data_IF_568909943222
#
_entry.id   IF_568909943222
#
_cell.length_a   1.000
_cell.length_b   1.000
_cell.length_c   1.000
_cell.angle_alpha   90.00
_cell.angle_beta   90.00
_cell.angle_gamma   90.00
#
_symmetry.space_group_name_H-M   'P 1'
#
loop_
_entity.id
_entity.type
_entity.pdbx_description
1 polymer ?
#
# COMPACT_ATOMS: atom_id res chain seq x y z
N UNK A 1 26.28 18.59 17.42
CA UNK A 1 25.03 18.35 17.88
C UNK A 1 24.78 17.22 17.27
N UNK A 2 24.28 15.64 17.47
CA UNK A 2 23.73 14.54 17.10
C UNK A 2 22.35 14.66 17.23
N UNK A 3 21.49 14.91 16.36
CA UNK A 3 20.46 14.77 16.18
C UNK A 3 19.94 13.51 15.98
N UNK A 4 20.25 12.91 17.65
CA UNK A 4 19.61 11.44 17.30
C UNK A 4 17.98 11.26 17.17
N UNK A 5 18.01 10.70 15.72
CA UNK A 5 17.09 10.46 14.99
C UNK A 5 16.37 9.25 14.96
N UNK A 6 16.00 9.07 16.46
CA UNK A 6 15.21 8.55 17.26
C UNK A 6 13.92 7.69 16.34
N UNK A 7 14.38 6.34 16.18
CA UNK A 7 13.87 6.06 14.81
C UNK A 7 12.15 5.57 15.06
N UNK A 8 11.07 6.05 14.21
CA UNK A 8 9.76 5.76 14.47
C UNK A 8 9.74 4.05 15.08
N UNK A 9 8.62 4.47 16.08
CA UNK A 9 7.85 3.29 16.12
C UNK A 9 7.21 1.90 15.20
N UNK A 10 7.88 0.94 15.34
CA UNK A 10 7.50 -0.40 14.46
C UNK A 10 6.02 -0.11 14.37
N UNK A 11 5.01 -0.57 13.44
CA UNK A 11 3.58 -1.00 13.33
C UNK A 11 3.83 -1.93 14.34
N UNK A 12 2.12 -1.49 15.39
CA UNK A 12 1.82 -2.17 16.54
C UNK A 12 1.60 -3.41 16.20
N UNK A 13 1.34 -3.52 14.83
CA UNK A 13 0.40 -5.12 13.99
C UNK A 13 0.71 -4.82 12.82
N UNK A 14 1.06 -6.52 12.07
CA UNK A 14 0.08 -6.06 10.76
C UNK A 14 -1.32 -5.44 10.39
N UNK A 15 -0.89 -4.95 9.11
CA UNK A 15 -1.98 -4.39 8.67
C UNK A 15 -2.33 -5.22 7.27
N UNK A 16 -3.19 -5.93 6.83
CA UNK A 16 -3.65 -6.95 5.82
C UNK A 16 -5.04 -6.36 4.80
N UNK A 17 -4.80 -6.31 3.88
CA UNK A 17 -5.85 -7.00 2.61
C UNK A 17 -6.57 -5.28 2.76
N UNK A 18 -5.29 -4.03 2.76
CA UNK A 18 -5.63 -2.82 2.25
C UNK A 18 -5.84 -2.83 0.62
N UNK A 19 -7.33 -2.23 0.62
CA UNK A 19 -7.95 -2.39 -0.78
C UNK A 19 -8.00 -0.93 -1.00
N UNK A 20 -7.32 -0.33 -2.46
CA UNK A 20 -7.68 1.07 -3.51
C UNK A 20 -8.29 0.87 -4.71
N UNK A 21 -9.28 1.45 -4.98
CA UNK A 21 -9.74 1.34 -5.88
C UNK A 21 -9.37 2.88 -6.05
N UNK A 22 -8.93 3.12 -7.53
CA UNK A 22 -8.92 4.16 -8.07
C UNK A 22 -9.48 4.67 -9.52
N UNK A 23 -10.68 4.72 -9.46
CA UNK A 23 -11.16 5.29 -11.02
C UNK A 23 -11.81 6.58 -10.85
N UNK A 24 -11.17 7.44 -12.11
CA UNK A 24 -11.41 8.79 -12.55
C UNK A 24 -11.55 8.77 -13.89
N UNK A 25 -13.07 8.50 -14.13
CA UNK A 25 -13.61 8.72 -15.53
C UNK A 25 -13.28 10.23 -16.18
N UNK A 26 -11.97 10.96 -15.96
CA UNK A 26 -12.08 12.07 -16.98
C UNK A 26 -12.06 11.76 -17.99
N UNK A 27 -12.10 12.78 -18.91
CA UNK A 27 -11.98 13.24 -20.73
C UNK A 27 -10.68 12.40 -20.75
N UNK A 28 -9.72 12.27 -19.53
CA UNK A 28 -8.37 11.99 -20.05
C UNK A 28 -8.42 10.24 -19.37
N UNK A 29 -7.50 9.15 -20.39
CA UNK A 29 -7.40 8.43 -19.89
C UNK A 29 -5.45 8.37 -18.58
N UNK A 30 -5.35 6.85 -18.15
CA UNK A 30 -4.44 6.75 -16.95
C UNK A 30 -4.57 7.10 -15.60
N UNK A 31 -6.02 6.80 -15.02
CA UNK A 31 -6.39 6.93 -13.80
C UNK A 31 -7.38 5.95 -13.09
N UNK A 32 -6.84 4.67 -14.41
CA UNK A 32 -7.28 3.56 -13.78
C UNK A 32 -6.62 2.97 -13.03
N UNK A 33 -6.53 2.42 -11.33
CA UNK A 33 -5.62 1.60 -10.49
C UNK A 33 -6.99 1.01 -9.62
N UNK A 34 -6.44 -0.58 -9.06
CA UNK A 34 -6.74 -1.09 -8.09
C UNK A 34 -5.87 -2.10 -7.57
N UNK A 35 -5.53 -1.77 -6.63
CA UNK A 35 -4.14 -2.22 -5.59
C UNK A 35 -4.71 -3.18 -4.32
N UNK A 36 -3.74 -4.15 -3.93
CA UNK A 36 -4.07 -4.98 -2.67
C UNK A 36 -2.91 -4.58 -2.17
N UNK A 37 -2.66 -4.17 -0.99
CA UNK A 37 -1.67 -3.74 -0.25
C UNK A 37 -1.53 -4.48 1.08
N UNK A 38 -0.29 -5.02 1.89
CA UNK A 38 -0.49 -4.98 3.40
C UNK A 38 1.23 -4.54 3.42
N UNK A 39 0.71 -3.83 5.14
CA UNK A 39 1.82 -3.29 5.53
C UNK A 39 2.55 -3.83 7.10
N UNK A 40 3.62 -4.29 6.90
CA UNK A 40 4.28 -5.29 8.12
C UNK A 40 5.30 -4.06 9.25
N UNK A 41 5.28 -5.14 10.18
CA UNK A 41 6.22 -3.94 11.06
C UNK A 41 7.80 -4.17 10.17
N UNK A 42 8.11 -2.93 10.17
CA UNK A 42 9.75 -2.82 9.84
C UNK A 42 10.79 -3.98 10.52
N UNK A 43 11.20 -5.24 9.49
CA UNK A 43 12.33 -6.11 10.46
C UNK A 43 13.66 -4.91 10.80
N UNK A 44 13.70 -5.63 12.11
CA UNK A 44 14.93 -5.43 13.21
C UNK A 44 16.36 -5.30 11.88
N UNK A 45 17.17 -3.90 12.18
CA UNK A 45 18.36 -4.08 11.44
C UNK A 45 17.85 -3.08 10.20
N UNK A 46 17.46 -2.77 9.38
CA UNK A 46 16.44 -2.58 7.98
C UNK A 46 17.01 -0.69 8.40
N UNK A 47 17.25 0.10 7.69
CA UNK A 47 17.55 1.44 7.40
C UNK A 47 16.58 1.94 7.06
N UNK A 48 16.43 3.33 7.96
CA UNK A 48 15.08 4.15 7.94
C UNK A 48 13.74 3.49 8.61
N UNK A 49 13.14 4.36 8.13
CA UNK A 49 11.15 4.36 8.59
C UNK A 49 10.59 3.76 7.54
N UNK A 50 10.95 3.70 6.24
CA UNK A 50 10.08 2.83 5.05
C UNK A 50 10.56 1.77 4.36
N UNK A 51 10.45 0.86 3.78
CA UNK A 51 10.26 -0.06 3.13
C UNK A 51 9.58 -0.75 1.98
N UNK A 52 9.88 -0.75 1.09
CA UNK A 52 8.48 -1.26 0.04
C UNK A 52 8.83 -2.74 -0.95
N UNK A 53 8.15 -3.52 -1.13
CA UNK A 53 8.44 -4.89 -1.66
C UNK A 53 7.31 -5.27 -2.49
N UNK A 54 7.49 -6.16 -3.67
CA UNK A 54 6.62 -5.99 -4.39
C UNK A 54 6.93 -7.45 -4.32
N UNK A 55 5.33 -8.33 -3.85
CA UNK A 55 5.37 -9.75 -4.17
C UNK A 55 3.91 -9.90 -4.91
N UNK A 56 4.23 -9.45 -5.72
CA UNK A 56 2.85 -9.29 -7.18
C UNK A 56 3.05 -10.87 -8.01
N UNK A 57 2.09 -11.66 -7.80
CA UNK A 57 1.93 -12.82 -8.79
C UNK A 57 2.58 -12.88 -10.34
N UNK A 58 2.79 -13.32 -10.85
CA UNK A 58 3.42 -13.91 -12.12
C UNK A 58 2.33 -13.08 -13.62
N UNK A 59 0.89 -13.34 -12.94
CA UNK A 59 0.03 -12.65 -13.30
C UNK A 59 -1.15 -12.02 -13.01
N UNK A 60 -1.39 -10.89 -12.75
CA UNK A 60 -2.37 -10.18 -12.10
C UNK A 60 -3.91 -10.67 -12.74
N UNK A 61 -4.88 -10.84 -11.84
CA UNK A 61 -5.93 -11.61 -11.93
C UNK A 61 -7.02 -10.56 -13.29
N UNK A 62 -6.36 -9.20 -13.15
CA UNK A 62 -7.05 -8.52 -14.00
C UNK A 62 -6.10 -7.33 -14.98
N UNK A 63 -5.79 -7.62 -16.02
CA UNK A 63 -6.11 -8.32 -16.61
C UNK A 63 -6.07 -9.95 -17.32
N UNK A 64 -5.13 -10.40 -16.11
CA UNK A 64 -4.49 -12.05 -16.56
C UNK A 64 -2.88 -11.90 -17.22
N UNK A 65 -1.93 -10.59 -17.17
CA UNK A 65 -0.73 -10.07 -17.14
C UNK A 65 0.11 -9.40 -16.36
N UNK A 66 1.05 -9.71 -16.42
CA UNK A 66 2.17 -9.30 -15.42
C UNK A 66 1.99 -7.83 -14.89
N UNK A 67 1.26 -7.14 -13.94
CA UNK A 67 2.18 -5.35 -13.50
C UNK A 67 2.98 -4.84 -14.22
N UNK A 68 3.03 -3.95 -15.58
CA UNK A 68 4.39 -3.38 -16.12
C UNK A 68 4.78 -2.62 -15.22
N UNK A 69 6.46 -3.02 -14.76
CA UNK A 69 7.00 -2.60 -13.74
C UNK A 69 7.06 -0.71 -13.56
N UNK A 70 7.08 -0.17 -14.82
CA UNK A 70 6.40 1.47 -14.40
C UNK A 70 5.44 1.75 -13.75
N UNK A 71 4.63 0.89 -13.73
CA UNK A 71 3.25 1.06 -12.60
C UNK A 71 3.91 0.37 -11.23
N UNK A 72 4.30 -0.01 -10.96
CA UNK A 72 5.07 -0.63 -9.48
C UNK A 72 6.22 0.62 -9.04
N UNK A 73 6.99 1.02 -10.02
CA UNK A 73 7.49 1.87 -9.41
C UNK A 73 6.80 3.38 -9.23
N UNK A 74 6.14 3.95 -10.05
CA UNK A 74 5.26 4.52 -9.84
C UNK A 74 4.26 4.38 -8.76
N UNK A 75 3.89 3.25 -8.11
CA UNK A 75 3.07 3.20 -6.77
C UNK A 75 4.20 3.41 -6.10
N UNK A 76 5.33 2.97 -5.53
CA UNK A 76 6.67 2.26 -4.55
C UNK A 76 6.56 3.92 -4.44
N UNK A 77 7.24 4.75 -5.94
CA UNK A 77 7.69 6.29 -5.53
C UNK A 77 6.80 6.72 -4.56
N UNK A 78 5.17 7.17 -5.34
CA UNK A 78 3.68 7.65 -4.20
C UNK A 78 3.73 7.28 -3.09
N UNK A 79 3.95 5.79 -2.70
CA UNK A 79 3.80 5.51 -1.17
C UNK A 79 5.19 5.80 -0.58
N UNK A 80 6.37 5.81 -0.87
CA UNK A 80 6.86 6.23 -0.24
C UNK A 80 7.21 7.87 0.17
N UNK A 81 6.91 8.66 -0.95
CA UNK A 81 7.08 10.08 -0.86
C UNK A 81 5.47 10.39 0.56
N UNK A 82 4.46 9.80 0.33
CA UNK A 82 3.15 9.45 1.44
C UNK A 82 3.52 9.64 2.52
N UNK A 83 4.67 8.46 2.85
CA UNK A 83 5.01 8.10 4.43
C UNK A 83 5.71 9.25 4.95
N UNK A 84 6.96 9.58 3.88
CA UNK A 84 7.88 10.65 4.39
C UNK A 84 7.28 11.77 5.20
N UNK A 85 6.40 12.05 3.92
CA UNK A 85 5.48 13.53 4.05
C UNK A 85 3.79 13.20 5.20
N UNK A 86 4.30 12.02 5.86
CA UNK A 86 2.73 12.04 6.92
C UNK A 86 3.41 12.60 8.71
N UNK A 87 2.64 12.76 9.08
CA UNK A 87 2.56 13.60 9.93
C UNK A 87 3.16 14.99 10.30
N UNK A 88 3.83 15.58 10.75
CA UNK A 88 4.20 16.58 11.28
C UNK A 88 5.64 17.00 10.50
N UNK A 89 5.82 16.29 8.62
CA UNK A 89 7.48 15.93 8.35
C UNK A 89 8.18 15.31 9.23
N UNK A 90 7.73 13.89 9.67
CA UNK A 90 8.06 12.54 9.89
C UNK A 90 7.39 11.54 10.59
N UNK A 91 7.11 10.50 9.92
CA UNK A 91 5.97 9.14 10.09
C UNK A 91 6.19 9.08 11.55
N UNK A 92 4.51 8.68 12.18
CA UNK A 92 4.66 8.16 13.30
C UNK A 92 5.34 6.71 13.33
N UNK A 93 5.18 5.84 12.46
CA UNK A 93 5.69 4.20 12.32
C UNK A 93 7.06 3.94 11.48
N UNK A 94 7.55 2.95 11.61
CA UNK A 94 8.32 2.36 10.70
C UNK A 94 7.42 0.76 9.97
N UNK A 95 7.42 1.18 9.09
CA UNK A 95 6.73 0.41 7.98
C UNK A 95 7.46 -0.31 6.93
N UNK A 96 6.81 -1.62 6.34
CA UNK A 96 6.98 -2.52 5.06
C UNK A 96 5.67 -2.19 4.55
N UNK A 97 5.77 -1.74 3.34
CA UNK A 97 4.60 -1.99 2.29
C UNK A 97 4.83 -2.84 1.13
N UNK A 98 3.99 -3.90 1.25
CA UNK A 98 3.99 -4.94 0.27
C UNK A 98 2.62 -5.14 -0.82
N UNK A 99 3.25 -4.47 -2.20
CA UNK A 99 1.97 -4.15 -3.01
C UNK A 99 1.62 -6.09 -3.01
N UNK A 100 0.83 -6.61 -3.43
CA UNK A 100 0.18 -7.80 -3.33
C UNK A 100 -0.57 -8.12 -4.78
N UNK A 101 -1.08 -7.00 -5.33
CA UNK A 101 -2.36 -7.72 -6.37
C UNK A 101 -1.86 -6.40 -7.08
N UNK A 102 -2.12 -6.09 -8.51
CA UNK A 102 -3.04 -4.90 -8.82
C UNK A 102 -4.03 -4.93 -9.83
N UNK A 103 -4.77 -4.67 -10.26
CA UNK A 103 -5.86 -4.32 -11.95
C UNK A 103 -5.11 -3.61 -12.17
N UNK A 104 -5.36 -3.49 -13.89
CA UNK A 104 -4.50 -2.68 -14.71
C UNK A 104 -5.36 -2.95 -15.78
N UNK A 105 -5.44 -1.32 -16.60
CA UNK A 105 -5.29 -2.19 -18.19
C UNK A 105 -4.71 -1.09 -19.22
N UNK A 106 -4.29 -1.16 -20.59
CA UNK A 106 -3.25 -0.61 -21.15
C UNK A 106 -3.82 0.38 -21.61
N UNK A 107 -5.18 0.90 -21.76
CA UNK A 107 -5.71 1.92 -22.60
C UNK A 107 -6.08 2.97 -21.06
N UNK A 108 -6.30 2.11 -19.99
CA UNK A 108 -7.46 3.74 -18.71
C UNK A 108 -6.05 3.43 -17.96
N UNK A 109 -5.17 2.75 -17.38
CA UNK A 109 -4.39 2.92 -16.79
C UNK A 109 -3.13 3.51 -16.76
N UNK A 110 -2.56 4.33 -15.85
CA UNK A 110 -1.03 5.16 -16.34
C UNK A 110 -0.54 5.27 -14.60
N UNK A 111 0.40 5.94 -15.08
CA UNK A 111 1.47 6.09 -14.12
C UNK A 111 0.72 7.01 -12.42
N UNK A 112 -0.22 7.53 -13.09
CA UNK A 112 -1.19 8.91 -12.16
C UNK A 112 -1.86 8.14 -11.84
N UNK A 113 -2.89 7.01 -11.53
CA UNK A 113 -3.70 6.38 -11.26
C UNK A 113 -2.94 5.78 -10.07
N UNK A 114 -1.41 4.77 -10.14
CA UNK A 114 -0.93 3.98 -9.87
C UNK A 114 -0.22 4.81 -8.56
N UNK A 115 -0.12 6.24 -8.63
CA UNK A 115 0.65 6.91 -7.84
C UNK A 115 -0.07 7.83 -7.31
N UNK A 116 -1.55 7.53 -7.41
CA UNK A 116 -2.79 8.18 -6.65
C UNK A 116 -2.96 6.93 -5.82
N UNK A 117 -2.64 5.45 -6.15
CA UNK A 117 -3.33 4.43 -5.21
C UNK A 117 -2.28 4.25 -3.54
N UNK A 118 -0.61 4.75 -4.42
CA UNK A 118 0.34 4.82 -3.52
C UNK A 118 0.22 4.89 -2.37
N UNK A 119 -0.63 6.63 -2.72
CA UNK A 119 -0.88 8.33 -1.47
C UNK A 119 -1.97 6.99 -0.79
N UNK A 120 -3.29 6.83 -1.24
CA UNK A 120 -3.86 6.46 -0.68
C UNK A 120 -4.23 4.83 -0.01
N UNK A 121 -3.57 4.03 -0.62
CA UNK A 121 -2.99 2.92 0.27
C UNK A 121 -1.99 3.38 1.50
N UNK A 122 -0.97 4.11 1.64
CA UNK A 122 -0.29 4.62 2.57
C UNK A 122 -1.34 5.34 3.63
N UNK A 123 -2.32 6.31 3.90
CA UNK A 123 -3.03 7.08 4.34
C UNK A 123 -3.98 6.48 4.93
N UNK A 124 -4.32 5.09 4.18
CA UNK A 124 -5.32 4.18 4.80
C UNK A 124 -4.55 3.23 5.75
N UNK A 125 -3.33 3.09 5.66
CA UNK A 125 -2.35 2.36 6.54
C UNK A 125 -2.18 2.75 8.15
N UNK A 126 -1.76 4.09 7.87
CA UNK A 126 -1.47 4.64 9.37
C UNK A 126 -3.05 5.08 10.11
N UNK A 127 -3.67 5.29 9.38
CA UNK A 127 -5.05 5.51 9.74
C UNK A 127 -5.32 4.28 10.50
N UNK A 128 -5.41 3.44 9.93
CA UNK A 128 -5.39 1.92 10.74
C UNK A 128 -4.70 1.35 11.87
N UNK A 129 -3.41 2.10 11.98
CA UNK A 129 -2.45 2.06 12.73
C UNK A 129 -2.67 2.46 13.54
N UNK A 130 -3.24 3.87 13.55
CA UNK A 130 -3.77 4.79 15.02
C UNK A 130 -4.93 4.84 15.83
N UNK A 131 -5.46 4.27 14.54
CA UNK A 131 -7.10 3.58 15.44
C UNK A 131 -7.24 2.50 15.95
N UNK A 132 -6.44 1.09 15.55
CA UNK A 132 -6.21 0.03 15.79
C UNK A 132 -7.45 -0.48 14.78
N UNK A 133 -8.46 -0.11 13.80
CA UNK A 133 -8.88 -0.92 12.97
C UNK A 133 -8.82 -1.16 11.87
N UNK A 134 -9.47 -2.01 11.32
CA UNK A 134 -9.56 -2.91 10.19
C UNK A 134 -9.48 -2.00 9.06
N UNK A 135 -8.86 -2.25 7.72
CA UNK A 135 -9.00 -1.74 6.83
C UNK A 135 -10.03 -1.55 5.99
N UNK A 136 -10.37 0.07 5.39
CA UNK A 136 -11.90 -0.34 4.32
C UNK A 136 -11.19 0.25 3.25
N UNK A 137 -11.76 0.16 2.06
CA UNK A 137 -12.14 0.48 1.13
C UNK A 137 -12.04 2.10 0.63
N UNK A 138 -10.74 2.16 0.21
CA UNK A 138 -10.58 3.62 -0.17
C UNK A 138 -10.12 4.19 -1.77
N UNK A 139 -10.62 5.61 -1.92
CA UNK A 139 -10.27 5.91 -3.43
C UNK A 139 -11.45 6.35 -4.44
N UNK A 140 -11.67 7.00 -5.30
CA UNK A 140 -12.34 7.25 -5.87
C UNK A 140 -13.01 5.97 -6.63
N UNK A 141 -14.84 5.83 -6.49
CA UNK A 141 -15.32 4.39 -7.03
C UNK A 141 -15.01 3.30 -5.79
N UNK A 142 -14.75 3.42 -4.79
CA UNK A 142 -14.64 2.18 -3.83
C UNK A 142 -15.83 2.94 -3.07
N UNK A 143 -17.10 2.49 -3.36
CA UNK A 143 -18.44 2.18 -2.73
C UNK A 143 -18.11 1.04 -1.32
N UNK A 144 -19.06 1.38 -0.15
CA UNK A 144 -19.11 0.77 0.85
C UNK A 144 -19.56 -0.35 0.88
N UNK A 145 -20.98 0.17 -0.57
CA UNK A 145 -22.07 -1.28 -0.14
C UNK A 145 -21.09 -2.40 -1.89
N UNK A 146 -19.80 -2.17 -2.47
CA UNK A 146 -19.12 -2.71 -3.27
C UNK A 146 -18.31 -3.43 -2.66
N UNK A 147 -18.73 -5.38 -3.37
CA UNK A 147 -17.71 -5.87 -2.62
C UNK A 147 -16.22 -5.42 -2.73
N UNK A 148 -15.40 -5.72 -1.99
CA UNK A 148 -14.08 -5.83 -2.44
C UNK A 148 -13.38 -7.06 -2.98
N UNK A 149 -13.21 -7.01 -4.25
CA UNK A 149 -12.60 -8.59 -5.17
C UNK A 149 -11.56 -9.22 -4.24
N UNK A 150 -11.91 -10.77 -3.98
CA UNK A 150 -11.05 -11.09 -3.26
C UNK A 150 -9.38 -10.87 -3.07
N UNK A 151 -8.85 -10.71 -2.08
CA UNK A 151 -7.11 -10.75 -2.49
C UNK A 151 -6.63 -12.15 -2.50
N UNK A 152 -5.78 -12.05 -4.04
CA UNK A 152 -5.38 -13.19 -4.54
C UNK A 152 -4.43 -14.44 -3.57
N UNK A 153 -3.55 -13.40 -2.89
CA UNK A 153 -2.76 -14.17 -1.58
C UNK A 153 -3.05 -13.26 -0.18
N UNK A 154 -3.99 -13.86 0.58
CA UNK A 154 -3.70 -13.37 1.84
C UNK A 154 -2.06 -14.10 2.26
N UNK A 155 -1.68 -13.32 2.74
CA UNK A 155 -0.38 -14.17 3.22
C UNK A 155 -0.99 -15.01 4.43
N UNK A 156 -0.35 -15.55 5.05
CA UNK A 156 -0.78 -16.88 6.62
C UNK A 156 -0.69 -15.87 7.43
N UNK A 157 -1.71 -15.67 8.64
CA UNK A 157 -1.72 -15.37 9.59
C UNK A 157 -0.12 -15.10 10.43
N UNK A 158 -0.03 -13.72 11.04
CA UNK A 158 1.48 -13.84 11.28
C UNK A 158 1.58 -14.87 12.29
N UNK A 159 2.79 -15.87 12.14
CA UNK A 159 2.91 -16.93 13.42
C UNK A 159 2.30 -16.41 14.88
N UNK A 160 2.01 -16.94 15.48
CA UNK A 160 1.83 -16.56 17.07
C UNK A 160 3.30 -16.27 17.77
N UNK A 161 3.68 -15.09 18.15
CA UNK A 161 4.90 -14.83 18.85
C UNK A 161 5.40 -16.25 19.65
N UNK A 162 6.48 -16.69 19.78
CA UNK A 162 7.08 -17.92 20.74
C UNK A 162 6.75 -17.50 22.06
N UNK A 163 6.26 -17.92 22.87
CA UNK A 163 5.94 -17.63 23.83
C UNK A 163 7.30 -17.88 24.99
N UNK A 164 7.58 -16.64 25.76
CA UNK A 164 8.41 -16.13 26.07
C UNK A 164 8.79 -16.83 27.35
#
# INVERSE_FOLDING_TARGET
MSTDHERPRPLPRPITGVFVRHLLQTGCSGYFAMVWVDAEPLPEGTAGDFAFADDLPDRCRYPGEPLPQGFTDAFAKAAREAWEGSGDGRPAFAARVVLRDAAWHEGDSGDRGFQAAGRLAVREILSCAEEGRDPRPVGRGARKDRPVPPMPRTPPPPDPAPPA
#
